data_IF_188416284941
#
_entry.id   IF_188416284941
#
_cell.length_a   1.000
_cell.length_b   1.000
_cell.length_c   1.000
_cell.angle_alpha   90.00
_cell.angle_beta   90.00
_cell.angle_gamma   90.00
#
_symmetry.space_group_name_H-M   'P 1'
#
loop_
_entity.id
_entity.type
_entity.pdbx_description
1 polymer ?
#
# COMPACT_ATOMS: atom_id res chain seq x y z
N UNK A 1 -24.11 38.07 -34.33
CA UNK A 1 -23.26 36.81 -33.77
C UNK A 1 -23.38 36.37 -32.27
N UNK A 2 -24.54 35.90 -31.83
CA UNK A 2 -24.81 35.85 -30.50
C UNK A 2 -23.94 34.17 -30.40
N UNK A 3 -22.86 34.52 -29.10
CA UNK A 3 -22.41 33.38 -28.94
C UNK A 3 -23.03 32.73 -28.15
N UNK A 4 -23.78 31.17 -28.19
CA UNK A 4 -24.59 30.58 -27.33
C UNK A 4 -23.13 29.38 -26.88
N UNK A 5 -23.31 30.05 -25.59
CA UNK A 5 -22.25 29.10 -25.44
C UNK A 5 -22.81 27.92 -24.79
N UNK A 6 -22.43 26.49 -25.45
CA UNK A 6 -22.87 25.41 -25.30
C UNK A 6 -23.14 24.44 -23.98
N UNK A 7 -22.83 25.43 -22.88
CA UNK A 7 -22.55 24.65 -21.75
C UNK A 7 -23.71 25.44 -20.62
N UNK A 8 -24.71 26.13 -21.69
CA UNK A 8 -26.11 26.25 -20.83
C UNK A 8 -27.12 25.75 -21.47
N UNK A 9 -28.03 25.40 -20.12
CA UNK A 9 -29.31 24.31 -19.93
C UNK A 9 -28.74 22.93 -19.90
N UNK A 10 -29.76 21.79 -20.46
CA UNK A 10 -29.62 20.70 -20.02
C UNK A 10 -27.86 20.05 -19.89
N UNK A 11 -26.77 20.03 -20.86
CA UNK A 11 -25.69 19.79 -20.66
C UNK A 11 -25.00 19.83 -19.26
N UNK A 12 -25.54 21.58 -18.77
CA UNK A 12 -25.00 21.56 -17.26
C UNK A 12 -25.68 21.02 -16.40
N UNK A 13 -27.09 20.53 -16.76
CA UNK A 13 -27.44 19.95 -15.42
C UNK A 13 -27.06 18.60 -15.60
N UNK A 14 -26.74 17.79 -16.71
CA UNK A 14 -26.16 16.67 -16.66
C UNK A 14 -24.87 16.44 -16.40
N UNK A 15 -23.93 17.27 -16.05
CA UNK A 15 -23.05 18.06 -15.65
C UNK A 15 -22.86 18.02 -14.10
N UNK A 16 -23.66 18.93 -13.81
CA UNK A 16 -24.27 18.57 -12.04
C UNK A 16 -24.91 17.52 -11.42
N UNK A 17 -25.17 16.51 -12.16
CA UNK A 17 -25.70 15.26 -11.75
C UNK A 17 -24.63 14.31 -11.76
N UNK A 18 -23.38 14.71 -12.61
CA UNK A 18 -22.58 13.87 -12.47
C UNK A 18 -21.23 14.08 -11.72
N UNK A 19 -21.06 15.43 -11.17
CA UNK A 19 -20.17 16.08 -10.39
C UNK A 19 -20.52 15.57 -8.98
N UNK A 20 -22.20 15.36 -8.77
CA UNK A 20 -22.88 14.92 -7.70
C UNK A 20 -22.39 13.85 -7.30
N UNK A 21 -22.60 12.75 -8.71
CA UNK A 21 -22.42 10.91 -8.10
C UNK A 21 -20.56 11.15 -7.89
N UNK A 22 -19.69 11.88 -8.81
CA UNK A 22 -18.38 11.88 -8.53
C UNK A 22 -18.11 12.25 -6.80
N UNK A 23 -19.09 12.86 -6.25
CA UNK A 23 -18.32 13.42 -5.10
C UNK A 23 -19.10 12.09 -3.89
N UNK A 24 -20.23 11.10 -4.33
CA UNK A 24 -20.84 10.06 -3.59
C UNK A 24 -19.65 9.28 -3.44
N UNK A 25 -19.09 8.74 -5.25
CA UNK A 25 -17.78 8.36 -5.46
C UNK A 25 -16.76 8.22 -4.42
N UNK A 26 -16.27 9.34 -4.02
CA UNK A 26 -14.98 9.78 -3.41
C UNK A 26 -15.72 9.01 -1.64
N UNK A 27 -16.86 9.86 -1.33
CA UNK A 27 -17.46 9.28 0.00
C UNK A 27 -17.24 7.49 0.35
N UNK A 28 -17.70 6.96 -0.77
CA UNK A 28 -17.27 5.26 -1.05
C UNK A 28 -16.19 5.04 -0.53
N UNK A 29 -15.01 5.21 -1.39
CA UNK A 29 -13.84 5.36 -1.65
C UNK A 29 -13.48 5.49 -0.02
N UNK A 30 -13.54 6.85 0.30
CA UNK A 30 -13.11 7.14 1.82
C UNK A 30 -13.63 5.91 3.26
N UNK A 31 -14.97 5.47 2.96
CA UNK A 31 -15.20 4.03 3.66
C UNK A 31 -14.69 3.06 3.19
N UNK A 32 -14.10 2.74 1.92
CA UNK A 32 -13.68 1.72 1.39
C UNK A 32 -12.28 1.28 2.28
N UNK A 33 -11.99 3.08 2.38
CA UNK A 33 -9.92 2.78 2.97
C UNK A 33 -10.38 2.61 4.34
N UNK A 34 -11.71 2.91 4.96
CA UNK A 34 -11.42 2.81 6.20
C UNK A 34 -11.66 1.54 6.84
N UNK A 35 -12.44 1.14 5.69
CA UNK A 35 -12.32 -0.73 5.92
C UNK A 35 -11.31 -1.43 6.05
N UNK A 36 -10.27 -1.01 4.92
CA UNK A 36 -8.86 -1.42 4.62
C UNK A 36 -7.97 -1.36 5.94
N UNK A 37 -8.31 -0.10 6.54
CA UNK A 37 -7.70 0.19 7.55
C UNK A 37 -7.58 -0.85 8.98
N UNK A 38 -9.15 -1.45 8.94
CA UNK A 38 -9.95 -1.89 10.10
C UNK A 38 -8.97 -3.21 9.50
N UNK A 39 -8.83 -3.60 8.14
CA UNK A 39 -8.82 -5.58 8.42
C UNK A 39 -6.70 -5.02 8.37
N UNK A 40 -6.33 -4.02 8.11
CA UNK A 40 -4.60 -3.70 8.42
C UNK A 40 -4.57 -4.14 9.91
N UNK A 41 -5.45 -3.70 10.48
CA UNK A 41 -5.00 -3.71 12.14
C UNK A 41 -5.71 -5.19 12.86
N UNK A 42 -6.45 -5.75 11.72
CA UNK A 42 -6.31 -6.90 12.23
C UNK A 42 -5.41 -8.15 11.87
N UNK A 43 -4.92 -7.83 10.31
CA UNK A 43 -3.99 -8.58 10.41
C UNK A 43 -2.82 -8.58 11.06
N UNK A 44 -2.38 -7.25 11.46
CA UNK A 44 -1.44 -7.14 12.36
C UNK A 44 -1.62 -8.07 13.68
N UNK A 45 -2.89 -7.83 13.85
CA UNK A 45 -3.13 -8.67 15.35
C UNK A 45 -2.91 -10.31 15.27
N UNK A 46 -3.14 -10.55 14.58
CA UNK A 46 -3.04 -12.05 13.84
C UNK A 46 -1.94 -12.53 13.62
N UNK A 47 -0.49 -11.77 13.14
CA UNK A 47 0.70 -11.85 12.31
C UNK A 47 0.58 -12.86 10.80
N UNK A 48 -1.07 -11.65 9.77
CA UNK A 48 -0.95 -12.89 8.48
C UNK A 48 -0.68 -11.91 7.52
N UNK A 49 0.43 -12.68 6.49
CA UNK A 49 0.45 -11.47 5.53
C UNK A 49 -0.33 -10.96 5.14
N UNK A 50 0.16 -9.57 4.79
CA UNK A 50 -0.75 -8.62 4.39
C UNK A 50 -0.64 -8.34 2.59
N UNK A 51 -0.11 -9.23 2.33
CA UNK A 51 0.21 -9.58 0.52
C UNK A 51 -0.80 -11.08 0.66
N UNK A 52 -1.68 -11.50 -0.30
CA UNK A 52 -2.32 -12.57 -0.62
C UNK A 52 -2.84 -12.00 -2.17
N UNK A 53 -1.67 -12.87 -2.80
CA UNK A 53 -2.11 -12.52 -4.18
C UNK A 53 -3.16 -13.68 -4.63
N UNK A 54 -3.52 -14.67 -3.76
CA UNK A 54 -4.55 -15.60 -4.84
C UNK A 54 -6.08 -14.86 -4.36
N UNK A 55 -6.38 -13.85 -2.94
CA UNK A 55 -7.15 -13.04 -3.09
C UNK A 55 -7.64 -12.08 -3.54
N UNK A 56 -6.02 -11.13 -4.17
CA UNK A 56 -6.08 -9.87 -5.19
C UNK A 56 -6.50 -10.48 -6.46
N UNK A 57 -6.26 -11.52 -6.68
CA UNK A 57 -6.71 -12.20 -8.28
C UNK A 57 -8.02 -12.51 -8.10
N UNK A 58 -8.67 -13.21 -6.75
CA UNK A 58 -10.10 -13.64 -6.98
C UNK A 58 -11.32 -12.31 -6.79
N UNK A 59 -10.54 -10.84 -6.46
CA UNK A 59 -10.90 -9.54 -6.02
C UNK A 59 -11.31 -9.23 -7.49
N UNK A 60 -10.23 -9.43 -8.27
CA UNK A 60 -10.04 -8.74 -10.30
C UNK A 60 -11.02 -9.44 -10.39
N UNK A 61 -11.20 -11.05 -10.86
CA UNK A 61 -11.77 -11.97 -11.20
C UNK A 61 -13.60 -11.09 -11.48
N UNK A 62 -13.62 -11.52 -9.45
CA UNK A 62 -15.23 -11.33 -9.18
C UNK A 62 -15.70 -10.04 -9.75
N UNK A 63 -15.01 -8.73 -10.08
CA UNK A 63 -15.37 -7.37 -10.63
C UNK A 63 -15.27 -7.44 -11.77
N UNK A 64 -14.80 -8.23 -12.62
CA UNK A 64 -14.44 -7.68 -14.01
C UNK A 64 -15.92 -8.92 -14.81
N UNK A 65 -16.08 -10.19 -14.04
CA UNK A 65 -17.45 -10.73 -14.07
C UNK A 65 -18.47 -9.99 -13.90
N UNK A 66 -18.44 -8.99 -12.88
CA UNK A 66 -19.54 -7.92 -12.33
C UNK A 66 -19.60 -7.04 -13.77
N UNK A 67 -18.08 -6.63 -13.64
CA UNK A 67 -18.83 -5.37 -14.89
C UNK A 67 -19.24 -5.98 -16.50
N UNK A 68 -18.58 -6.76 -16.42
CA UNK A 68 -19.24 -7.70 -17.92
C UNK A 68 -21.14 -7.72 -17.83
N UNK A 69 -21.64 -8.28 -16.73
CA UNK A 69 -22.97 -8.00 -16.22
C UNK A 69 -23.15 -7.13 -16.07
N UNK A 70 -22.72 -5.74 -16.26
CA UNK A 70 -23.16 -4.45 -16.40
C UNK A 70 -23.46 -3.58 -17.51
N UNK A 71 -22.77 -4.10 -18.71
CA UNK A 71 -22.28 -3.66 -19.54
C UNK A 71 -20.85 -2.99 -19.52
N UNK A 72 -20.02 -2.67 -18.93
CA UNK A 72 -18.97 -1.90 -18.52
C UNK A 72 -17.80 -2.70 -19.01
N UNK A 73 -16.82 -2.51 -19.62
CA UNK A 73 -15.57 -3.16 -19.63
C UNK A 73 -14.79 -3.53 -18.42
N UNK A 74 -14.54 -4.80 -18.72
CA UNK A 74 -13.07 -5.77 -18.07
C UNK A 74 -12.00 -5.14 -17.54
N UNK A 75 -11.56 -4.39 -18.65
CA UNK A 75 -10.77 -4.12 -19.06
C UNK A 75 -9.97 -2.32 -17.99
N UNK A 76 -11.36 -1.96 -18.26
CA UNK A 76 -11.53 -0.57 -17.33
C UNK A 76 -11.63 -0.94 -16.19
N UNK A 77 -12.85 -1.61 -15.68
CA UNK A 77 -12.91 -1.89 -14.26
C UNK A 77 -11.53 -2.98 -14.04
N UNK A 78 -11.08 -3.37 -14.34
CA UNK A 78 -9.58 -3.75 -14.19
C UNK A 78 -8.52 -2.90 -13.90
N UNK A 79 -8.49 -1.93 -14.71
CA UNK A 79 -7.55 -0.97 -14.22
C UNK A 79 -8.12 -0.34 -13.02
N UNK A 80 -8.84 0.23 -12.56
CA UNK A 80 -9.81 0.97 -11.87
C UNK A 80 -9.43 0.00 -10.50
N UNK A 81 -9.47 -0.90 -10.22
CA UNK A 81 -9.33 -2.09 -9.30
C UNK A 81 -7.76 -2.13 -9.15
N UNK A 82 -7.17 -2.09 -10.20
CA UNK A 82 -6.02 -2.02 -9.60
C UNK A 82 -5.32 -0.80 -8.85
N UNK A 83 -5.97 0.40 -9.48
CA UNK A 83 -5.32 1.34 -8.74
C UNK A 83 -6.79 1.52 -7.42
N UNK A 84 -7.41 1.31 -7.31
CA UNK A 84 -8.12 1.14 -5.89
C UNK A 84 -7.18 0.06 -4.75
N UNK A 85 -6.66 -1.28 -5.57
CA UNK A 85 -5.58 -2.06 -4.34
C UNK A 85 -4.27 -1.37 -4.36
N UNK A 86 -3.60 -0.36 -5.26
CA UNK A 86 -2.31 0.51 -4.68
C UNK A 86 -2.86 1.12 -3.60
N UNK A 87 -3.53 2.25 -3.92
CA UNK A 87 -4.05 2.96 -2.93
C UNK A 87 -4.47 2.14 -1.24
N UNK A 88 -4.99 1.11 -1.12
CA UNK A 88 -4.95 -0.17 -0.06
C UNK A 88 -3.95 -0.10 0.65
N UNK A 89 -2.55 -0.64 -0.44
CA UNK A 89 -1.19 -0.77 0.51
C UNK A 89 -0.67 0.41 0.63
N UNK A 90 -0.69 1.32 0.06
CA UNK A 90 -0.26 2.71 0.72
C UNK A 90 -0.83 2.94 1.97
N UNK A 91 -2.18 2.69 2.10
CA UNK A 91 -2.64 3.08 3.28
C UNK A 91 -2.08 1.63 4.46
N UNK A 92 -2.14 0.62 4.14
CA UNK A 92 -2.22 -0.27 5.21
C UNK A 92 -0.44 0.43 5.71
N UNK A 93 0.61 0.89 4.62
CA UNK A 93 2.22 0.88 4.62
C UNK A 93 2.14 1.87 5.40
N UNK A 94 1.85 3.04 5.15
CA UNK A 94 1.16 4.66 6.03
C UNK A 94 1.06 4.07 7.59
N UNK A 95 -0.05 2.69 7.81
CA UNK A 95 -0.11 2.36 8.92
C UNK A 95 0.73 1.97 9.58
N UNK A 96 1.89 1.95 9.35
CA UNK A 96 3.25 0.89 9.75
C UNK A 96 2.49 -0.56 10.23
N UNK A 97 1.68 -1.10 9.46
CA UNK A 97 1.24 -2.39 9.08
C UNK A 97 2.31 -3.72 8.40
N UNK A 98 3.12 -3.33 7.85
CA UNK A 98 4.32 -4.20 7.34
C UNK A 98 5.10 -4.58 8.41
N UNK A 99 4.45 -5.67 8.71
CA UNK A 99 5.30 -6.28 9.79
C UNK A 99 5.68 -7.66 8.63
N UNK A 100 6.35 -8.36 7.94
CA UNK A 100 7.01 -9.21 7.09
C UNK A 100 6.78 -10.63 7.71
N UNK A 101 5.69 -11.37 7.79
CA UNK A 101 5.32 -12.31 8.76
C UNK A 101 5.73 -13.56 7.82
N UNK A 102 7.20 -13.59 7.90
CA UNK A 102 7.47 -14.71 7.95
C UNK A 102 9.54 -14.44 7.91
N UNK A 103 9.79 -13.44 8.67
CA UNK A 103 11.26 -13.60 8.60
C UNK A 103 11.32 -13.76 10.03
N UNK A 104 12.17 -15.32 9.98
CA UNK A 104 13.18 -15.86 11.03
C UNK A 104 14.17 -14.80 11.11
N UNK A 105 14.21 -14.71 12.77
CA UNK A 105 14.86 -13.29 13.06
C UNK A 105 16.41 -13.58 12.33
N UNK A 106 17.14 -12.49 11.83
CA UNK A 106 18.48 -12.99 11.30
C UNK A 106 19.13 -12.24 11.77
N UNK A 107 20.58 -12.61 12.02
CA UNK A 107 21.45 -11.49 12.84
C UNK A 107 21.89 -10.43 10.92
N UNK A 108 21.84 -8.93 10.95
CA UNK A 108 22.61 -8.46 9.99
C UNK A 108 23.09 -7.76 10.45
N UNK A 109 24.19 -7.88 9.43
CA UNK A 109 25.76 -6.35 10.22
C UNK A 109 25.25 -5.55 9.22
N UNK A 110 25.76 -4.42 9.79
CA UNK A 110 25.71 -3.01 9.21
C UNK A 110 27.14 -2.45 8.95
N UNK A 111 27.43 -2.10 8.29
CA UNK A 111 29.37 -1.38 7.75
C UNK A 111 28.84 0.25 7.92
N UNK A 112 29.08 0.69 8.73
CA UNK A 112 29.03 2.25 9.16
C UNK A 112 27.39 2.63 9.56
N UNK A 113 27.02 1.79 10.33
CA UNK A 113 25.90 1.54 11.04
C UNK A 113 25.60 2.85 11.86
N UNK A 114 26.61 3.90 12.40
CA UNK A 114 26.11 5.38 12.65
C UNK A 114 26.62 6.43 11.73
N UNK A 115 26.39 6.36 10.68
CA UNK A 115 26.03 7.07 9.65
C UNK A 115 25.03 7.29 9.19
N UNK A 116 24.75 8.41 8.34
CA UNK A 116 23.23 8.58 8.35
C UNK A 116 21.99 7.55 7.46
N UNK A 117 22.64 6.97 6.63
CA UNK A 117 22.20 5.72 6.02
C UNK A 117 22.09 4.90 6.33
N UNK A 118 23.12 4.51 7.44
CA UNK A 118 23.57 2.98 8.56
C UNK A 118 22.56 2.96 9.50
N UNK A 119 22.02 4.19 10.33
CA UNK A 119 21.14 4.52 10.90
C UNK A 119 19.85 4.60 11.02
N UNK A 120 19.31 4.58 9.60
CA UNK A 120 18.01 4.68 9.22
C UNK A 120 17.80 3.00 8.46
N UNK A 121 18.82 2.38 8.08
CA UNK A 121 19.02 0.59 7.89
C UNK A 121 18.64 0.01 8.88
N UNK A 122 19.57 0.36 10.16
CA UNK A 122 19.49 -0.15 11.79
C UNK A 122 17.95 -0.18 12.09
N UNK A 123 17.31 0.89 11.96
CA UNK A 123 15.85 1.19 12.35
C UNK A 123 14.67 0.13 11.73
N UNK A 124 15.16 0.42 10.16
CA UNK A 124 14.32 -0.69 9.32
C UNK A 124 14.68 -2.30 9.92
N UNK A 125 15.82 -2.59 9.77
CA UNK A 125 16.17 -4.34 10.36
C UNK A 125 15.75 -4.13 11.42
N UNK A 126 15.85 -3.29 12.67
CA UNK A 126 15.33 -3.65 13.97
C UNK A 126 13.99 -4.11 14.14
N UNK A 127 12.82 -3.07 13.35
CA UNK A 127 11.67 -3.02 13.14
C UNK A 127 11.24 -4.23 12.67
N UNK A 128 11.56 -4.78 11.23
CA UNK A 128 11.36 -5.86 10.80
C UNK A 128 11.56 -7.10 11.73
N UNK A 129 12.34 -7.22 13.18
CA UNK A 129 12.35 -8.27 13.61
C UNK A 129 14.02 -8.80 13.95
N UNK A 130 14.53 -8.29 13.24
CA UNK A 130 16.08 -8.88 13.12
C UNK A 130 16.89 -8.47 14.36
N UNK A 131 17.67 -9.06 14.21
CA UNK A 131 19.25 -8.92 15.13
C UNK A 131 20.35 -7.93 14.34
N UNK A 132 20.34 -6.90 14.76
CA UNK A 132 21.32 -6.01 14.05
C UNK A 132 22.45 -5.46 14.46
N UNK A 133 23.85 -5.75 13.78
CA UNK A 133 24.95 -5.80 14.69
C UNK A 133 25.63 -4.40 13.93
N UNK A 134 26.52 -3.63 14.57
CA UNK A 134 27.01 -2.46 13.76
C UNK A 134 28.40 -2.56 14.01
N UNK A 135 28.81 -2.53 12.72
CA UNK A 135 30.50 -1.63 12.92
C UNK A 135 31.04 -0.90 12.27
N UNK A 136 31.28 0.40 12.99
CA UNK A 136 31.82 1.61 12.72
C UNK A 136 32.81 2.19 13.14
N UNK A 137 33.31 2.73 12.88
CA UNK A 137 34.83 3.48 13.38
C UNK A 137 35.12 3.46 15.00
N UNK A 138 33.74 3.91 15.39
CA UNK A 138 33.55 4.25 16.88
C UNK A 138 32.92 2.82 17.68
N UNK A 139 32.65 1.72 17.11
CA UNK A 139 32.16 0.49 17.75
C UNK A 139 33.38 -0.41 17.57
N UNK A 140 33.48 -1.23 19.24
CA UNK A 140 34.91 -2.16 19.06
C UNK A 140 34.28 -2.97 17.83
N UNK A 141 33.13 -3.47 17.66
CA UNK A 141 33.00 -4.47 16.83
C UNK A 141 33.65 -4.11 15.41
N UNK A 142 34.28 -4.92 14.60
CA UNK A 142 35.51 -4.90 13.77
C UNK A 142 34.22 -5.33 12.27
N UNK A 143 34.82 -4.98 11.10
CA UNK A 143 33.39 -5.12 10.21
C UNK A 143 33.86 -6.95 9.98
N UNK A 144 35.17 -7.54 9.87
CA UNK A 144 34.87 -8.67 9.71
C UNK A 144 34.19 -9.89 10.73
N UNK A 145 34.09 -9.04 11.78
CA UNK A 145 33.82 -9.84 12.82
C UNK A 145 32.04 -9.94 12.68
N UNK A 146 32.14 -8.56 12.31
CA UNK A 146 30.51 -8.63 12.41
C UNK A 146 29.74 -9.34 10.92
N UNK A 147 30.49 -9.77 10.25
CA UNK A 147 29.94 -10.15 8.64
C UNK A 147 29.98 -11.79 9.02
N UNK A 148 30.79 -12.09 10.16
CA UNK A 148 30.67 -13.53 10.17
C UNK A 148 29.78 -13.92 11.50
N UNK A 149 29.23 -13.36 12.18
CA UNK A 149 27.95 -13.26 12.93
C UNK A 149 26.68 -12.90 12.24
N UNK A 150 26.59 -12.52 11.12
CA UNK A 150 25.15 -12.03 10.82
C UNK A 150 25.10 -13.42 9.57
N UNK A 151 23.55 -14.13 9.56
CA UNK A 151 23.06 -14.45 8.54
C UNK A 151 22.51 -14.86 7.24
#
# INVERSE_FOLDING_TARGET
MTDENPDKGPLLELRGALDALDHELLELLVRRMNIVADIAARKRSHRVPIRDLARERRVLDDRCARADELGLSADSIESIWRQLMLMSRERQAALRTEVPIDVESQTVAIIGGEGGMGSSLRTLFSDLGHEVLSADLGTELRPADAASKAD
#
